data_IF_385656359186
#
_entry.id   IF_385656359186
#
_cell.length_a   1.000
_cell.length_b   1.000
_cell.length_c   1.000
_cell.angle_alpha   90.00
_cell.angle_beta   90.00
_cell.angle_gamma   90.00
#
_symmetry.space_group_name_H-M   'P 1'
#
loop_
_entity.id
_entity.type
_entity.pdbx_description
1 polymer ?
#
# COMPACT_ATOMS: atom_id res chain seq x y z
N UNK A 1 25.02 7.05 -20.75
CA UNK A 1 24.32 6.16 -20.57
C UNK A 1 23.17 7.11 -19.55
N UNK A 2 22.01 6.40 -19.15
CA UNK A 2 21.16 7.37 -18.60
C UNK A 2 21.59 6.46 -17.50
N UNK A 3 21.57 6.33 -15.74
CA UNK A 3 21.77 5.87 -14.86
C UNK A 3 20.49 5.13 -14.14
N UNK A 4 20.90 3.93 -13.38
CA UNK A 4 19.82 3.15 -13.12
C UNK A 4 19.26 4.11 -11.96
N UNK A 5 17.93 4.35 -11.39
CA UNK A 5 17.52 4.59 -10.43
C UNK A 5 16.82 3.70 -9.35
N UNK A 6 17.25 3.97 -8.31
CA UNK A 6 17.20 2.92 -7.15
C UNK A 6 16.49 3.18 -6.00
N UNK A 7 15.57 2.26 -5.74
CA UNK A 7 15.01 2.64 -4.46
C UNK A 7 15.53 1.06 -3.83
N UNK A 8 16.01 1.54 -2.42
CA UNK A 8 16.26 0.40 -1.25
C UNK A 8 16.03 0.35 -0.15
N UNK A 9 15.45 -0.83 0.65
CA UNK A 9 14.87 -0.78 1.68
C UNK A 9 15.81 -1.17 2.65
N UNK A 10 16.41 -0.53 3.97
CA UNK A 10 17.17 -1.16 4.89
C UNK A 10 16.50 -1.39 6.22
N UNK A 11 17.14 -2.62 6.85
CA UNK A 11 16.92 -3.03 7.62
C UNK A 11 17.98 -2.79 8.89
N UNK A 12 17.89 -1.05 9.99
CA UNK A 12 18.93 -0.85 10.25
C UNK A 12 18.15 -0.99 11.82
N UNK A 13 19.09 -1.06 13.26
CA UNK A 13 18.83 -1.39 14.60
C UNK A 13 18.80 0.36 15.19
N UNK A 14 19.07 1.38 14.63
CA UNK A 14 18.58 2.84 15.07
C UNK A 14 18.72 3.83 14.39
N UNK A 15 17.72 4.88 14.72
CA UNK A 15 17.22 6.04 13.84
C UNK A 15 18.40 6.91 14.35
N UNK A 16 18.82 7.31 12.90
CA UNK A 16 19.77 8.48 12.79
C UNK A 16 20.97 8.40 12.32
N UNK A 17 21.56 6.79 12.54
CA UNK A 17 22.71 6.41 11.37
C UNK A 17 22.98 6.85 9.78
N UNK A 18 23.83 7.41 9.29
CA UNK A 18 23.55 7.99 7.99
C UNK A 18 24.33 6.55 7.26
N UNK A 19 23.64 6.11 6.38
CA UNK A 19 23.81 4.77 5.68
C UNK A 19 25.45 5.11 4.66
N UNK A 20 26.40 4.79 5.32
CA UNK A 20 27.37 4.07 4.27
C UNK A 20 27.16 3.43 3.17
N UNK A 21 27.53 3.30 2.11
CA UNK A 21 27.63 3.02 0.49
C UNK A 21 27.25 1.49 1.03
N UNK A 22 27.61 0.87 1.60
CA UNK A 22 28.02 -0.76 1.66
C UNK A 22 26.16 -0.97 1.37
N UNK A 23 25.96 -1.81 0.56
CA UNK A 23 24.66 -2.43 0.30
C UNK A 23 25.00 -3.72 0.69
N UNK A 24 25.48 -4.48 1.52
CA UNK A 24 25.32 -5.47 2.49
C UNK A 24 25.37 -5.58 3.71
N UNK A 25 25.21 -5.04 4.33
CA UNK A 25 24.40 -4.15 5.68
C UNK A 25 22.86 -5.06 6.09
N UNK A 26 23.41 -6.40 6.86
CA UNK A 26 22.00 -7.01 7.50
C UNK A 26 21.34 -7.68 6.10
N UNK A 27 19.96 -7.09 6.19
CA UNK A 27 18.52 -7.12 5.21
C UNK A 27 18.83 -5.98 4.52
N UNK A 28 17.97 -6.04 3.41
CA UNK A 28 18.53 -5.23 2.32
C UNK A 28 17.72 -5.68 1.27
N UNK A 29 16.38 -4.90 0.57
CA UNK A 29 15.96 -5.50 -0.75
C UNK A 29 16.16 -3.63 -1.66
N UNK A 30 16.53 -4.33 -2.47
CA UNK A 30 16.79 -2.84 -4.05
C UNK A 30 16.47 -3.21 -4.78
N UNK A 31 15.47 -1.95 -5.74
CA UNK A 31 14.82 -2.15 -7.16
C UNK A 31 14.94 -1.11 -7.33
N UNK A 32 16.01 -1.62 -8.82
CA UNK A 32 16.59 -0.81 -9.73
C UNK A 32 15.77 -1.10 -11.32
N UNK A 33 15.57 0.35 -11.42
CA UNK A 33 14.77 1.14 -12.98
C UNK A 33 15.83 1.38 -13.54
N UNK A 34 15.98 1.04 -14.64
CA UNK A 34 16.78 1.62 -15.59
C UNK A 34 16.48 1.92 -17.03
N UNK A 35 16.13 3.22 -17.35
CA UNK A 35 14.80 3.59 -18.39
C UNK A 35 15.44 3.63 -19.64
N UNK A 36 16.62 3.07 -20.21
CA UNK A 36 17.63 2.90 -20.86
C UNK A 36 17.20 2.31 -22.32
N UNK A 37 16.83 3.02 -23.50
CA UNK A 37 16.60 2.33 -24.90
C UNK A 37 15.83 0.77 -24.99
N UNK A 38 17.11 -0.07 -25.58
CA UNK A 38 16.47 -1.39 -25.67
C UNK A 38 16.64 -2.26 -24.42
N UNK A 39 17.23 -1.39 -23.27
CA UNK A 39 17.49 -2.00 -21.97
C UNK A 39 16.77 -1.81 -20.81
N UNK A 40 15.55 -1.24 -21.22
CA UNK A 40 14.53 -0.19 -20.27
C UNK A 40 14.42 -1.64 -19.25
N UNK A 41 14.75 -1.61 -18.27
CA UNK A 41 14.81 -2.93 -17.48
C UNK A 41 14.47 -2.64 -15.94
N UNK A 42 13.38 -3.44 -14.86
CA UNK A 42 13.41 -3.22 -13.81
C UNK A 42 14.21 -5.02 -12.97
N UNK A 43 15.27 -4.56 -12.07
CA UNK A 43 16.03 -5.88 -11.59
C UNK A 43 15.76 -5.63 -10.06
N UNK A 44 15.16 -6.58 -9.67
CA UNK A 44 15.41 -6.48 -8.07
C UNK A 44 16.25 -7.51 -7.08
N UNK A 45 17.26 -7.05 -5.96
CA UNK A 45 18.51 -8.18 -5.61
C UNK A 45 17.61 -7.86 -4.11
N UNK A 46 18.05 -8.81 -3.62
CA UNK A 46 18.13 -8.97 -1.84
C UNK A 46 19.07 -9.32 -1.27
N UNK A 47 19.47 -9.17 -0.09
CA UNK A 47 20.47 -9.65 0.85
C UNK A 47 19.98 -9.77 2.32
N UNK A 48 20.16 -11.26 2.77
CA UNK A 48 19.72 -11.58 4.15
C UNK A 48 21.12 -11.69 4.52
N UNK A 49 21.30 -11.39 5.89
CA UNK A 49 22.26 -11.60 6.28
C UNK A 49 23.84 -11.32 6.42
N UNK A 50 23.64 -9.98 5.42
CA UNK A 50 24.97 -9.71 4.22
C UNK A 50 25.17 -10.43 2.79
N UNK A 51 24.27 -11.79 3.20
CA UNK A 51 24.55 -12.77 1.97
C UNK A 51 23.28 -12.28 1.19
N UNK A 52 23.42 -12.55 -0.67
CA UNK A 52 22.31 -12.25 -1.49
C UNK A 52 21.56 -13.50 -1.70
N UNK A 53 20.50 -13.29 -1.06
CA UNK A 53 19.57 -14.29 -0.85
C UNK A 53 18.80 -14.27 -2.60
N UNK A 54 18.80 -12.91 -3.05
CA UNK A 54 17.89 -13.17 -4.72
C UNK A 54 18.64 -12.26 -5.80
N UNK A 55 18.62 -12.33 -6.70
CA UNK A 55 19.03 -11.62 -7.52
C UNK A 55 17.88 -12.28 -9.24
N UNK A 56 17.05 -11.15 -9.41
CA UNK A 56 16.15 -11.37 -10.50
C UNK A 56 17.45 -11.17 -11.84
N UNK A 57 16.55 -11.85 -13.22
CA UNK A 57 16.48 -11.29 -14.39
C UNK A 57 15.99 -9.82 -14.51
N UNK A 58 16.69 -9.37 -15.48
CA UNK A 58 16.19 -8.13 -16.14
C UNK A 58 15.18 -8.17 -16.48
N UNK A 59 13.42 -7.65 -15.56
CA UNK A 59 12.25 -7.60 -16.35
C UNK A 59 12.31 -6.69 -17.68
N UNK A 60 12.43 -6.43 -18.89
CA UNK A 60 11.76 -5.71 -19.84
C UNK A 60 10.54 -4.93 -19.71
N UNK A 61 9.97 -3.74 -19.47
CA UNK A 61 9.14 -2.89 -19.52
C UNK A 61 9.00 -2.90 -21.24
N UNK A 62 7.99 -2.74 -22.05
CA UNK A 62 7.63 -2.29 -23.10
C UNK A 62 7.32 -1.13 -23.09
N UNK A 63 7.69 0.02 -24.09
CA UNK A 63 7.96 1.03 -24.35
C UNK A 63 8.31 2.01 -23.48
N UNK A 64 9.21 1.65 -22.64
CA UNK A 64 10.13 2.40 -20.86
C UNK A 64 10.69 2.99 -21.56
N UNK A 65 11.57 3.30 -22.33
CA UNK A 65 12.17 4.20 -23.19
C UNK A 65 11.49 5.90 -23.48
N UNK A 66 10.21 5.36 -23.82
CA UNK A 66 9.23 6.47 -24.48
C UNK A 66 9.04 7.32 -23.30
N UNK A 67 9.03 6.37 -21.84
CA UNK A 67 8.91 7.09 -20.80
C UNK A 67 9.92 7.91 -20.42
N UNK A 68 10.96 8.07 -20.94
CA UNK A 68 11.91 8.97 -20.16
C UNK A 68 11.47 10.75 -20.49
N UNK A 69 11.85 10.87 -19.30
CA UNK A 69 10.57 12.36 -19.54
C UNK A 69 9.82 12.48 -19.01
N UNK A 70 8.50 12.09 -18.58
CA UNK A 70 7.56 11.60 -18.14
C UNK A 70 7.21 11.21 -16.82
N UNK A 71 5.92 11.14 -15.91
CA UNK A 71 5.81 10.89 -14.89
C UNK A 71 5.63 9.30 -14.71
N UNK A 72 5.86 8.45 -14.24
CA UNK A 72 5.65 7.16 -13.62
C UNK A 72 5.66 6.58 -12.43
N UNK A 73 4.53 6.02 -12.37
CA UNK A 73 3.94 5.66 -11.02
C UNK A 73 4.70 4.89 -10.59
N UNK A 74 5.15 4.36 -9.44
CA UNK A 74 6.24 3.38 -8.98
C UNK A 74 5.22 3.04 -7.66
N UNK A 75 4.98 2.05 -7.32
CA UNK A 75 3.99 1.17 -6.43
C UNK A 75 4.80 -0.36 -5.53
N UNK A 76 5.50 -0.10 -4.81
CA UNK A 76 5.61 -1.50 -3.84
C UNK A 76 5.14 -1.72 -2.79
N UNK A 77 4.61 -2.76 -2.77
CA UNK A 77 3.85 -3.77 -1.79
C UNK A 77 5.04 -5.04 -1.36
N UNK A 78 5.05 -4.94 0.51
CA UNK A 78 6.34 -5.64 0.82
C UNK A 78 4.99 -6.42 1.63
N UNK A 79 5.08 -7.65 2.02
CA UNK A 79 4.02 -8.98 2.54
C UNK A 79 5.23 -9.69 3.56
N UNK A 80 5.14 -9.45 4.27
CA UNK A 80 6.42 -11.05 4.79
C UNK A 80 7.74 -11.01 4.28
N UNK A 81 7.35 -12.07 3.36
CA UNK A 81 8.56 -12.32 2.69
C UNK A 81 8.24 -12.03 0.55
N UNK A 82 6.94 -11.73 0.45
CA UNK A 82 6.56 -11.70 -0.38
C UNK A 82 6.52 -9.90 -0.67
N UNK A 83 7.14 -9.66 -2.61
CA UNK A 83 7.30 -8.25 -2.78
C UNK A 83 6.45 -8.68 -4.14
N UNK A 84 5.72 -7.38 -3.81
CA UNK A 84 5.41 -6.93 -5.94
C UNK A 84 5.46 -4.97 -6.08
N UNK A 85 6.01 -5.40 -7.26
CA UNK A 85 5.95 -3.91 -8.25
C UNK A 85 5.22 -3.66 -9.15
N UNK A 86 4.42 -2.76 -9.41
CA UNK A 86 3.76 -2.34 -10.02
C UNK A 86 4.59 -0.77 -10.87
N UNK A 87 4.69 -0.58 -12.25
CA UNK A 87 5.25 0.33 -13.29
C UNK A 87 3.60 1.08 -13.76
N UNK A 88 3.54 2.07 -12.84
CA UNK A 88 1.87 2.22 -13.81
C UNK A 88 0.92 1.41 -13.16
N UNK A 89 0.03 0.97 -14.35
CA UNK A 89 -0.63 0.03 -14.22
C UNK A 89 -0.08 -1.91 -14.49
N UNK A 90 0.82 -1.82 -14.94
CA UNK A 90 2.06 -3.22 -15.28
C UNK A 90 3.21 -3.74 -14.30
N UNK A 91 2.31 -4.90 -13.74
CA UNK A 91 2.79 -5.62 -12.45
C UNK A 91 4.08 -6.17 -13.15
N UNK A 92 4.91 -5.53 -12.56
CA UNK A 92 6.82 -5.98 -12.57
C UNK A 92 6.94 -7.16 -12.69
N UNK A 93 6.74 -7.39 -10.93
CA UNK A 93 7.28 -8.52 -10.18
C UNK A 93 6.09 -8.56 -9.42
N UNK A 94 5.96 -10.23 -9.05
CA UNK A 94 5.20 -10.58 -8.45
C UNK A 94 6.33 -12.24 -7.23
N UNK A 95 6.49 -11.92 -6.41
CA UNK A 95 8.11 -12.61 -6.15
C UNK A 95 7.59 -13.28 -4.66
N UNK A 96 7.18 -14.56 -3.91
CA UNK A 96 6.56 -14.81 -2.82
C UNK A 96 7.79 -14.84 -1.64
N UNK A 97 8.88 -15.30 -2.05
CA UNK A 97 9.91 -15.31 -1.10
C UNK A 97 11.30 -14.65 -1.23
N UNK A 98 11.28 -13.23 -1.65
CA UNK A 98 12.06 -12.40 -1.82
C UNK A 98 12.71 -11.28 -1.43
N UNK A 99 11.72 -11.10 -0.08
CA UNK A 99 12.11 -10.39 1.00
C UNK A 99 12.85 -11.03 2.15
N UNK A 100 13.80 -10.50 2.66
CA UNK A 100 14.57 -11.48 3.85
C UNK A 100 13.65 -11.62 5.34
N UNK A 101 13.60 -13.15 5.65
CA UNK A 101 12.67 -13.40 6.78
C UNK A 101 13.47 -11.92 8.11
N UNK A 102 12.10 -11.59 8.44
CA UNK A 102 12.13 -11.27 9.95
C UNK A 102 12.47 -9.48 9.76
N UNK A 103 12.81 -9.17 7.92
CA UNK A 103 12.94 -7.54 8.02
C UNK A 103 12.16 -6.42 8.74
N UNK A 104 12.37 -5.88 9.43
CA UNK A 104 11.89 -4.44 9.79
C UNK A 104 12.62 -3.61 8.78
N UNK A 105 12.34 -3.21 7.58
CA UNK A 105 12.54 -2.13 6.94
C UNK A 105 12.16 -0.69 7.26
N UNK A 106 13.29 0.15 8.19
CA UNK A 106 13.10 1.48 9.06
C UNK A 106 13.94 2.45 8.07
N UNK A 107 14.32 2.33 6.85
CA UNK A 107 14.94 3.26 6.26
C UNK A 107 14.66 2.87 4.71
N UNK A 108 14.49 4.04 4.26
CA UNK A 108 14.40 4.08 2.36
C UNK A 108 15.68 5.13 1.71
N UNK A 109 16.24 4.39 0.66
CA UNK A 109 17.53 5.15 0.56
C UNK A 109 16.92 5.28 -0.99
N UNK A 110 16.66 6.64 -1.87
CA UNK A 110 16.90 6.97 -3.10
C UNK A 110 17.99 6.96 -3.85
N UNK A 111 18.88 6.63 -5.01
CA UNK A 111 19.81 6.85 -5.43
C UNK A 111 19.65 6.68 -6.73
N UNK A 112 20.67 7.29 -7.37
CA UNK A 112 21.24 6.88 -8.96
C UNK A 112 22.53 6.35 -9.13
N UNK A 113 22.60 5.24 -10.11
CA UNK A 113 23.55 4.72 -9.92
C UNK A 113 24.80 5.48 -11.08
N UNK A 114 25.78 5.57 -10.90
CA UNK A 114 27.09 5.84 -11.33
C UNK A 114 26.83 5.94 -13.14
N UNK A 115 27.19 7.82 -13.90
CA UNK A 115 26.41 8.16 -14.96
C UNK A 115 27.96 9.32 -15.60
N UNK A 116 28.03 8.81 -16.83
CA UNK A 116 29.18 10.38 -17.45
C UNK A 116 28.60 11.49 -17.38
N UNK A 117 27.22 12.03 -17.00
CA UNK A 117 26.76 13.06 -17.22
C UNK A 117 27.19 13.98 -15.66
N UNK A 118 26.83 15.72 -15.93
CA UNK A 118 27.09 16.02 -15.06
C UNK A 118 26.19 16.49 -13.97
N UNK A 119 25.93 16.45 -12.73
CA UNK A 119 24.92 17.18 -11.99
C UNK A 119 23.64 18.26 -12.56
N UNK A 120 23.73 18.99 -13.24
CA UNK A 120 23.13 19.67 -14.07
C UNK A 120 22.39 19.02 -15.10
N UNK A 121 22.91 18.10 -15.53
CA UNK A 121 22.36 17.04 -17.19
C UNK A 121 20.92 15.71 -16.50
N UNK A 122 21.20 15.52 -15.28
CA UNK A 122 20.49 14.43 -15.01
C UNK A 122 20.01 14.86 -13.65
N UNK A 123 18.22 14.78 -13.53
CA UNK A 123 17.55 14.45 -12.31
C UNK A 123 16.36 13.74 -12.73
N UNK A 124 15.87 13.37 -11.37
CA UNK A 124 14.74 12.38 -11.04
C UNK A 124 14.05 13.11 -10.04
N UNK A 125 12.96 13.70 -10.16
CA UNK A 125 12.26 14.07 -8.93
C UNK A 125 11.11 12.87 -8.51
N UNK A 126 10.73 13.33 -7.39
CA UNK A 126 10.43 12.07 -6.59
C UNK A 126 8.85 13.45 -5.94
N UNK A 127 7.94 12.69 -6.74
CA UNK A 127 6.61 13.75 -6.16
C UNK A 127 5.37 12.75 -5.34
N UNK A 128 4.33 12.95 -4.36
CA UNK A 128 3.55 12.45 -4.15
C UNK A 128 3.50 10.75 -3.33
N UNK A 129 4.83 10.98 -2.82
CA UNK A 129 5.78 9.78 -1.97
C UNK A 129 4.60 9.47 -0.80
N UNK A 130 4.31 8.07 -0.56
CA UNK A 130 3.42 7.91 0.09
C UNK A 130 4.07 6.75 0.72
N UNK A 131 3.94 6.35 2.29
CA UNK A 131 4.52 5.36 2.61
C UNK A 131 3.21 4.55 3.72
N UNK A 132 2.37 3.98 3.48
CA UNK A 132 1.66 3.09 4.05
C UNK A 132 2.24 1.33 4.72
N UNK A 133 1.48 1.35 5.89
CA UNK A 133 1.78 0.02 6.58
C UNK A 133 0.31 -0.74 6.67
N UNK A 134 0.49 -1.08 5.72
CA UNK A 134 -0.68 -2.16 5.45
C UNK A 134 -0.72 -3.21 6.65
N UNK A 135 -1.84 -3.21 6.92
CA UNK A 135 -2.14 -4.61 7.90
C UNK A 135 -2.54 -5.83 7.19
N UNK A 136 -1.25 -6.75 6.71
CA UNK A 136 -1.65 -8.14 5.85
C UNK A 136 -2.60 -8.05 5.04
N UNK A 137 -2.55 -8.96 3.46
CA UNK A 137 -3.52 -9.40 2.74
C UNK A 137 -4.76 -9.01 3.37
N UNK A 138 -5.66 -7.60 2.85
CA UNK A 138 -6.94 -7.86 3.24
C UNK A 138 -7.73 -8.66 2.83
N UNK A 139 -7.52 -9.81 1.79
CA UNK A 139 -8.22 -10.69 1.20
C UNK A 139 -7.38 -11.99 2.65
N UNK A 140 -6.47 -12.27 3.03
CA UNK A 140 -6.13 -13.10 3.91
C UNK A 140 -6.78 -13.39 4.96
N UNK A 141 -7.05 -11.73 5.43
CA UNK A 141 -7.84 -11.22 7.09
C UNK A 141 -9.28 -11.44 6.81
N UNK A 142 -9.77 -11.37 5.38
CA UNK A 142 -11.52 -11.56 5.19
C UNK A 142 -12.13 -12.57 5.44
N UNK A 143 -10.88 -13.34 4.50
CA UNK A 143 -11.35 -15.24 4.00
C UNK A 143 -10.41 -15.94 5.69
N UNK A 144 -9.87 -15.69 5.98
CA UNK A 144 -9.12 -16.96 6.98
C UNK A 144 -9.19 -16.18 8.55
N UNK A 145 -9.13 -14.76 8.77
CA UNK A 145 -9.63 -14.43 9.84
C UNK A 145 -10.91 -13.90 10.41
N UNK A 146 -11.81 -13.35 9.17
CA UNK A 146 -13.20 -13.31 9.49
C UNK A 146 -13.55 -11.87 9.75
N UNK A 147 -12.24 -11.05 10.01
CA UNK A 147 -12.03 -9.30 10.50
C UNK A 147 -10.97 -8.97 9.11
N UNK A 148 -11.83 -7.70 8.41
CA UNK A 148 -10.49 -6.47 8.12
C UNK A 148 -11.41 -5.07 8.65
N UNK A 149 -10.09 -4.32 9.37
CA UNK A 149 -10.51 -3.31 9.84
C UNK A 149 -9.55 -2.46 9.16
N UNK A 150 -9.50 -1.42 8.69
CA UNK A 150 -8.87 -0.47 7.29
C UNK A 150 -9.52 1.31 7.75
N UNK A 151 -7.85 1.62 7.92
CA UNK A 151 -8.43 3.61 7.86
C UNK A 151 -8.18 3.79 6.38
N UNK A 152 -8.04 3.13 5.00
CA UNK A 152 -8.13 3.63 4.47
C UNK A 152 -9.44 3.38 3.67
N UNK A 153 -10.40 3.57 3.99
CA UNK A 153 -11.48 4.41 3.32
C UNK A 153 -11.53 5.59 3.90
N UNK A 154 -11.54 6.45 3.26
CA UNK A 154 -11.46 8.03 3.26
C UNK A 154 -12.54 8.73 3.11
N UNK A 155 -13.12 9.95 3.73
CA UNK A 155 -14.61 10.32 3.82
C UNK A 155 -14.34 12.02 4.09
N UNK A 156 -15.20 12.56 3.29
CA UNK A 156 -14.84 13.96 3.57
C UNK A 156 -15.77 14.54 5.14
N UNK A 157 -15.00 15.63 5.79
CA UNK A 157 -15.14 15.69 7.49
C UNK A 157 -16.93 15.87 7.36
N UNK A 158 -16.92 15.49 8.30
CA UNK A 158 -18.65 15.20 8.66
C UNK A 158 -19.56 14.97 7.66
N UNK A 159 -19.09 14.19 6.59
CA UNK A 159 -19.95 13.73 5.51
C UNK A 159 -19.70 11.67 5.58
N UNK A 160 -20.87 11.33 5.08
CA UNK A 160 -20.21 10.15 4.19
C UNK A 160 -19.74 9.71 2.44
N UNK A 161 -19.69 11.02 1.93
CA UNK A 161 -19.36 11.31 0.90
C UNK A 161 -17.27 10.60 0.84
N UNK A 162 -17.12 9.82 0.09
CA UNK A 162 -16.26 8.92 -0.31
C UNK A 162 -14.76 9.31 -1.25
N UNK A 163 -14.10 10.10 -0.45
CA UNK A 163 -12.83 10.56 -1.43
C UNK A 163 -12.27 8.91 -2.46
N UNK A 164 -11.69 9.68 -3.69
CA UNK A 164 -10.84 9.06 -4.75
C UNK A 164 -10.02 8.09 -3.87
N UNK A 165 -9.29 8.85 -3.09
CA UNK A 165 -7.99 8.26 -2.63
C UNK A 165 -8.37 6.53 -1.89
N UNK A 166 -9.48 6.40 -1.74
CA UNK A 166 -10.55 5.06 -1.11
C UNK A 166 -10.30 4.09 -2.02
N UNK A 167 -10.42 4.68 -3.60
CA UNK A 167 -11.01 3.61 -4.54
C UNK A 167 -10.01 1.93 -4.54
N UNK A 168 -8.65 2.16 -4.32
CA UNK A 168 -8.20 1.03 -3.88
C UNK A 168 -8.58 0.13 -3.30
N UNK A 169 -8.50 0.26 -1.73
CA UNK A 169 -8.94 -0.36 -1.17
C UNK A 169 -10.59 -0.91 -1.14
N UNK A 170 -11.87 0.14 -1.71
CA UNK A 170 -12.69 -0.98 -1.85
C UNK A 170 -12.55 -1.37 -3.02
N UNK A 171 -11.97 -1.52 -4.20
CA UNK A 171 -11.83 -2.34 -5.00
C UNK A 171 -11.14 -3.96 -4.61
N UNK A 172 -10.17 -4.20 -3.56
CA UNK A 172 -9.69 -4.92 -3.20
C UNK A 172 -10.92 -6.01 -2.61
N UNK A 173 -11.76 -5.33 -1.40
CA UNK A 173 -12.68 -6.22 -1.17
C UNK A 173 -13.49 -6.15 -1.93
N UNK A 174 -14.21 -5.67 -3.02
CA UNK A 174 -14.64 -5.96 -4.15
C UNK A 174 -14.33 -7.12 -4.64
N UNK A 175 -12.79 -7.02 -4.99
CA UNK A 175 -12.27 -8.53 -5.64
C UNK A 175 -12.53 -9.69 -4.63
N UNK A 176 -12.22 -9.50 -3.29
CA UNK A 176 -12.55 -10.52 -2.48
C UNK A 176 -14.27 -11.42 -2.89
N UNK A 177 -15.45 -10.24 -2.67
CA UNK A 177 -16.45 -10.54 -2.92
C UNK A 177 -16.79 -11.14 -3.52
N UNK A 178 -16.09 -10.62 -5.08
CA UNK A 178 -16.75 -11.39 -6.30
C UNK A 178 -16.14 -12.56 -6.53
N UNK A 179 -14.93 -12.97 -6.26
CA UNK A 179 -14.24 -14.38 -5.99
C UNK A 179 -14.95 -15.38 -5.26
N UNK A 180 -15.62 -14.73 -4.00
CA UNK A 180 -16.48 -15.66 -3.33
C UNK A 180 -17.95 -14.94 -3.18
N UNK A 181 -18.80 -15.71 -4.12
CA UNK A 181 -20.21 -15.22 -4.08
C UNK A 181 -20.55 -15.36 -3.15
N UNK A 182 -20.97 -16.53 -2.51
CA UNK A 182 -21.48 -17.16 -1.12
C UNK A 182 -20.49 -16.10 0.24
N UNK A 183 -20.09 -15.68 0.51
CA UNK A 183 -19.57 -14.89 1.36
C UNK A 183 -20.39 -14.13 1.58
N UNK A 184 -20.64 -13.76 2.70
CA UNK A 184 -21.72 -12.59 3.53
C UNK A 184 -20.58 -11.65 4.41
N UNK A 185 -20.75 -10.25 4.37
CA UNK A 185 -19.96 -9.56 5.26
C UNK A 185 -20.90 -8.61 5.98
N UNK A 186 -20.12 -7.72 7.02
CA UNK A 186 -21.13 -6.61 7.51
C UNK A 186 -20.02 -5.92 7.38
N UNK A 187 -20.64 -4.36 7.35
CA UNK A 187 -19.66 -3.59 6.96
C UNK A 187 -19.94 -2.42 8.12
N UNK A 188 -18.99 -2.45 8.89
CA UNK A 188 -19.42 -1.56 10.11
C UNK A 188 -18.46 -0.56 10.11
N UNK A 189 -18.85 0.91 10.14
CA UNK A 189 -18.53 2.34 10.24
C UNK A 189 -18.17 2.96 11.55
N UNK A 190 -16.90 3.55 12.21
CA UNK A 190 -16.80 4.13 13.58
C UNK A 190 -16.32 5.76 12.95
N UNK A 191 -16.23 6.56 14.25
CA UNK A 191 -16.25 7.35 14.11
C UNK A 191 -14.87 7.92 15.44
N UNK A 192 -14.38 8.88 15.62
CA UNK A 192 -13.54 9.38 16.67
C UNK A 192 -14.89 9.93 17.76
N UNK A 193 -14.24 10.48 18.71
CA UNK A 193 -15.34 10.81 19.89
C UNK A 193 -15.48 12.50 19.84
N UNK A 194 -15.06 12.99 18.91
CA UNK A 194 -15.19 14.24 18.50
C UNK A 194 -16.58 14.72 18.22
N UNK A 195 -17.20 15.19 18.74
CA UNK A 195 -19.11 15.90 18.38
C UNK A 195 -20.01 14.95 19.91
N UNK A 196 -21.27 15.07 18.90
CA UNK A 196 -22.39 14.30 19.74
C UNK A 196 -22.42 12.90 19.70
N UNK A 197 -22.73 11.92 20.51
CA UNK A 197 -22.41 10.67 20.21
C UNK A 197 -23.77 10.29 19.33
N UNK A 198 -25.07 10.26 19.41
CA UNK A 198 -26.49 10.38 18.46
C UNK A 198 -25.57 10.36 17.15
N UNK A 199 -25.15 12.03 16.40
CA UNK A 199 -24.73 12.00 15.24
C UNK A 199 -23.61 10.93 15.02
N UNK A 200 -22.46 10.68 15.80
CA UNK A 200 -21.55 9.72 15.27
C UNK A 200 -21.79 8.81 15.04
N UNK A 201 -22.93 7.90 15.88
CA UNK A 201 -23.58 6.92 15.50
C UNK A 201 -24.21 6.62 14.16
N UNK A 202 -25.13 7.88 14.18
CA UNK A 202 -25.77 7.94 12.60
C UNK A 202 -24.92 8.02 11.40
N UNK A 203 -23.74 8.97 11.27
CA UNK A 203 -22.69 9.44 10.62
C UNK A 203 -21.79 8.16 10.48
N UNK A 204 -21.61 6.87 10.62
CA UNK A 204 -20.56 6.11 11.37
C UNK A 204 -21.84 4.94 10.35
N UNK A 205 -23.02 5.01 10.30
CA UNK A 205 -24.09 4.10 9.64
C UNK A 205 -24.17 4.67 8.23
N UNK A 206 -24.03 5.92 7.72
CA UNK A 206 -24.06 6.43 6.68
C UNK A 206 -22.70 6.20 5.82
N UNK A 207 -21.92 6.49 6.40
CA UNK A 207 -20.42 5.55 5.89
C UNK A 207 -20.40 4.44 5.55
N UNK A 208 -20.82 3.46 6.64
CA UNK A 208 -20.84 1.84 6.17
C UNK A 208 -21.65 1.86 4.78
N UNK A 209 -23.12 2.16 4.75
CA UNK A 209 -24.40 2.00 3.61
C UNK A 209 -23.56 3.30 2.31
N UNK A 210 -22.83 3.98 2.59
CA UNK A 210 -22.50 4.39 1.55
C UNK A 210 -21.21 3.82 0.41
N UNK A 211 -20.15 2.79 1.49
CA UNK A 211 -19.58 1.89 1.44
C UNK A 211 -20.44 0.46 0.38
N UNK A 212 -21.13 0.11 1.13
CA UNK A 212 -22.00 -0.79 0.43
C UNK A 212 -22.47 -0.22 -1.08
N UNK A 213 -23.22 0.87 -0.99
CA UNK A 213 -23.92 1.50 -2.19
C UNK A 213 -22.72 1.36 -3.73
N UNK A 214 -21.25 1.74 -3.02
CA UNK A 214 -20.66 1.39 -4.28
C UNK A 214 -19.88 -0.06 -4.71
N UNK A 215 -20.15 -0.87 -3.73
CA UNK A 215 -19.44 -2.79 -3.57
C UNK A 215 -20.90 -2.84 -4.11
N UNK A 216 -22.20 -2.48 -4.54
CA UNK A 216 -23.55 -3.18 -5.25
C UNK A 216 -23.00 -2.07 -6.55
N UNK A 217 -23.01 -0.61 -6.44
CA UNK A 217 -23.38 -0.10 -8.22
C UNK A 217 -22.23 -0.34 -9.09
N UNK A 218 -20.98 -0.18 -8.38
CA UNK A 218 -19.73 0.27 -9.32
C UNK A 218 -18.96 -1.42 -9.78
N UNK A 219 -18.96 -2.17 -8.28
CA UNK A 219 -18.50 -3.17 -8.49
C UNK A 219 -19.29 -4.99 -8.81
N UNK A 220 -20.76 -4.34 -8.73
CA UNK A 220 -21.46 -5.51 -9.35
C UNK A 220 -21.88 -6.34 -8.05
N UNK A 221 -21.36 -6.35 -6.66
CA UNK A 221 -21.56 -7.15 -6.02
C UNK A 221 -23.12 -7.44 -5.35
N UNK A 222 -23.51 -8.26 -5.20
CA UNK A 222 -25.06 -9.16 -4.70
C UNK A 222 -25.03 -7.76 -3.36
N UNK A 223 -26.26 -7.70 -3.29
CA UNK A 223 -27.01 -7.21 -2.31
C UNK A 223 -26.98 -7.98 -0.94
N UNK A 224 -27.46 -9.08 -1.73
CA UNK A 224 -27.53 -10.30 -0.43
C UNK A 224 -26.33 -10.76 0.16
N UNK A 225 -24.73 -10.51 -0.46
CA UNK A 225 -23.97 -10.64 0.21
C UNK A 225 -23.66 -9.39 1.64
N UNK A 226 -24.07 -8.33 1.28
CA UNK A 226 -23.72 -6.80 1.95
C UNK A 226 -24.83 -6.67 3.12
N UNK A 227 -24.48 -6.49 4.64
CA UNK A 227 -25.10 -6.52 5.73
C UNK A 227 -24.13 -4.57 5.91
N UNK A 228 -25.21 -3.90 6.71
CA UNK A 228 -24.24 -2.76 7.13
C UNK A 228 -25.01 -2.35 8.36
N UNK A 229 -23.47 -1.69 9.34
CA UNK A 229 -23.58 -1.46 11.08
C UNK A 229 -22.73 -0.10 10.88
N UNK A 230 -23.39 0.66 11.90
CA UNK A 230 -22.68 1.80 12.16
C UNK A 230 -22.09 1.54 13.98
N UNK A 231 -21.19 1.90 14.45
CA UNK A 231 -20.92 1.83 16.21
C UNK A 231 -20.35 3.42 16.54
N UNK A 232 -20.18 4.53 15.89
CA UNK A 232 -19.96 5.70 15.56
C UNK A 232 -18.54 5.89 16.76
N UNK A 233 -18.41 6.17 17.97
CA UNK A 233 -17.50 6.35 18.69
C UNK A 233 -17.22 5.40 19.86
N UNK A 234 -18.30 4.51 20.41
CA UNK A 234 -18.21 3.63 21.14
C UNK A 234 -17.55 2.00 21.10
N UNK A 235 -16.69 2.47 19.91
CA UNK A 235 -15.39 0.93 20.03
C UNK A 235 -14.10 1.11 19.57
N UNK A 236 -13.38 2.48 20.06
CA UNK A 236 -12.28 2.94 19.96
C UNK A 236 -11.56 1.88 19.70
N UNK A 237 -9.95 1.92 18.73
CA UNK A 237 -9.28 1.34 18.86
C UNK A 237 -7.66 1.76 19.35
N UNK A 238 -8.14 2.67 19.58
CA UNK A 238 -7.06 3.89 20.16
C UNK A 238 -7.55 4.80 21.32
N UNK A 239 -6.64 5.78 21.69
CA UNK A 239 -7.06 6.72 23.04
C UNK A 239 -7.60 7.65 21.70
N UNK A 240 -8.13 8.60 22.53
CA UNK A 240 -8.44 9.87 21.33
C UNK A 240 -7.17 11.15 21.54
N UNK A 241 -5.96 11.14 22.59
CA UNK A 241 -5.20 12.14 22.98
C UNK A 241 -4.60 12.61 21.52
N UNK A 242 -4.31 11.84 20.50
CA UNK A 242 -3.79 12.52 19.17
C UNK A 242 -4.71 12.63 18.09
N UNK A 243 -4.52 13.37 16.99
CA UNK A 243 -4.78 13.33 15.68
C UNK A 243 -4.89 11.99 14.46
N UNK A 244 -3.79 11.61 15.25
CA UNK A 244 -3.59 10.25 14.69
C UNK A 244 -3.54 8.51 15.15
N UNK A 245 -4.03 9.03 16.59
CA UNK A 245 -5.17 8.00 17.09
C UNK A 245 -6.66 8.08 16.99
N UNK A 246 -7.18 9.79 16.58
CA UNK A 246 -8.97 9.87 16.27
C UNK A 246 -8.61 8.98 14.73
N UNK A 247 -7.45 9.58 14.07
CA UNK A 247 -7.55 8.62 12.93
C UNK A 247 -8.07 7.38 12.38
N UNK A 248 -7.00 6.41 13.65
CA UNK A 248 -7.01 5.52 13.61
C UNK A 248 -8.65 4.62 13.54
N UNK A 249 -9.43 5.45 14.88
CA UNK A 249 -10.83 5.59 15.25
C UNK A 249 -11.46 5.49 13.70
N UNK A 250 -11.05 6.26 13.28
CA UNK A 250 -12.49 6.99 12.18
C UNK A 250 -11.83 5.56 10.92
N UNK A 251 -12.73 4.43 11.30
CA UNK A 251 -12.00 2.93 9.98
C UNK A 251 -13.74 2.45 10.01
N UNK A 252 -13.20 2.05 9.05
CA UNK A 252 -14.40 0.98 8.31
C UNK A 252 -13.97 -0.76 9.12
N UNK A 253 -14.63 -1.40 9.46
CA UNK A 253 -14.40 -2.71 9.51
C UNK A 253 -15.44 -3.51 8.53
N UNK A 254 -14.84 -4.92 7.67
CA UNK A 254 -15.75 -5.94 7.44
C UNK A 254 -15.22 -7.41 8.05
N UNK A 255 -16.74 -7.71 8.52
CA UNK A 255 -17.04 -8.69 9.19
C UNK A 255 -17.36 -10.21 8.31
N UNK A 256 -16.90 -10.91 8.40
CA UNK A 256 -17.66 -11.91 7.60
C UNK A 256 -18.81 -12.88 8.50
N UNK A 257 -19.82 -13.08 7.98
CA UNK A 257 -20.97 -13.45 8.47
C UNK A 257 -21.71 -14.93 8.08
#
# INVERSE_FOLDING_TARGET
>A
MVPAFNFAFYDRGNKGEIMSYDYRLKNCLKVGIAPYRSEAAVQLTSYENVAKKLETDKYRVANFDRKAGNVIHVAISIQKERIRIWLDKEKVFDLPNAVPLNSNFNQLKLDMGSSNYTNDQLGFYVSNFRIAEGSGDMRSKLLSGGKLETSGILFATNSAEIKSDSEGTIKEVATVLSENPEMKIRIIGHTDAVGNASANLTLSKKRADAVRDILINDYQIKITQIETDGKGDTSPVADESSEQNKAKNRRVEFVRI
#
